data_IF_417498200111
#
_entry.id   IF_417498200111
#
_cell.length_a   1.000
_cell.length_b   1.000
_cell.length_c   1.000
_cell.angle_alpha   90.00
_cell.angle_beta   90.00
_cell.angle_gamma   90.00
#
_symmetry.space_group_name_H-M   'P 1'
#
loop_
_entity.id
_entity.type
_entity.pdbx_description
1 polymer ?
#
# COMPACT_ATOMS: atom_id res chain seq x y z
N UNK A 1 -26.42 -39.68 32.08
CA UNK A 1 -25.81 -39.47 30.62
C UNK A 1 -26.05 -38.35 29.96
N UNK A 2 -25.79 -37.65 29.94
CA UNK A 2 -25.54 -36.09 29.19
C UNK A 2 -24.59 -36.39 28.66
N UNK A 3 -24.51 -36.60 27.09
CA UNK A 3 -23.32 -36.48 25.91
C UNK A 3 -23.68 -35.11 25.58
N UNK A 4 -22.50 -33.90 25.90
CA UNK A 4 -22.09 -32.92 25.02
C UNK A 4 -21.48 -33.11 24.26
N UNK A 5 -22.75 -32.64 22.73
CA UNK A 5 -22.23 -32.07 22.03
C UNK A 5 -21.06 -31.31 22.01
N UNK A 6 -19.78 -31.35 21.60
CA UNK A 6 -19.28 -30.05 21.49
C UNK A 6 -19.31 -29.41 19.89
N UNK A 7 -20.16 -28.09 20.76
CA UNK A 7 -20.07 -27.32 18.66
C UNK A 7 -18.44 -26.69 18.78
N UNK A 8 -17.69 -27.61 17.69
CA UNK A 8 -16.68 -27.13 17.15
C UNK A 8 -16.88 -25.93 16.50
N UNK A 9 -16.96 -24.80 17.02
CA UNK A 9 -16.92 -22.89 16.17
C UNK A 9 -15.48 -23.71 15.32
N UNK A 10 -16.09 -23.78 14.08
CA UNK A 10 -15.47 -23.67 12.75
C UNK A 10 -14.76 -22.11 12.75
N UNK A 11 -13.49 -21.85 13.46
CA UNK A 11 -13.11 -20.29 13.23
C UNK A 11 -12.96 -20.72 11.41
N UNK A 12 -13.80 -20.12 10.42
CA UNK A 12 -13.31 -20.31 8.99
C UNK A 12 -12.61 -19.06 9.46
N UNK A 13 -11.37 -18.74 9.24
CA UNK A 13 -10.49 -17.83 8.50
C UNK A 13 -11.18 -17.50 7.44
N UNK A 14 -12.01 -16.42 7.83
CA UNK A 14 -12.45 -15.42 6.34
C UNK A 14 -10.85 -14.81 6.39
N UNK A 15 -10.15 -15.69 5.31
CA UNK A 15 -8.71 -15.51 4.65
C UNK A 15 -9.46 -13.92 3.69
N UNK A 16 -10.00 -13.00 4.47
CA UNK A 16 -9.97 -11.68 3.48
C UNK A 16 -9.14 -11.55 2.32
N UNK A 17 -8.97 -11.82 1.38
CA UNK A 17 -7.95 -12.21 0.61
C UNK A 17 -6.87 -10.58 0.77
N UNK A 18 -6.00 -11.05 1.23
CA UNK A 18 -5.06 -9.67 1.10
C UNK A 18 -4.58 -9.29 -0.12
N UNK A 19 -4.73 -8.52 -0.62
CA UNK A 19 -4.75 -7.97 -2.43
C UNK A 19 -3.12 -7.21 -2.08
N UNK A 20 -2.52 -7.58 -0.59
CA UNK A 20 -0.76 -7.13 -0.31
C UNK A 20 0.13 -8.12 -1.15
N UNK A 21 1.20 -8.12 -1.45
CA UNK A 21 2.37 -8.47 -2.39
C UNK A 21 1.96 -9.23 -2.94
N UNK A 22 0.67 -9.05 -3.71
CA UNK A 22 -0.07 -9.99 -4.93
C UNK A 22 0.42 -9.84 -6.45
N UNK A 23 2.01 -10.17 -6.92
CA UNK A 23 2.65 -9.58 -8.17
C UNK A 23 1.91 -10.22 -9.24
N UNK A 24 2.45 -9.64 -10.89
CA UNK A 24 2.52 -10.29 -11.62
C UNK A 24 3.10 -11.91 -11.68
N UNK A 25 2.86 -12.52 -12.29
CA UNK A 25 4.02 -13.16 -12.53
C UNK A 25 5.62 -13.20 -13.09
N UNK A 26 6.74 -13.86 -12.50
CA UNK A 26 8.26 -13.19 -12.44
C UNK A 26 8.23 -11.76 -12.49
N UNK A 27 7.38 -11.10 -11.83
CA UNK A 27 7.72 -9.57 -11.53
C UNK A 27 8.78 -9.10 -10.59
N UNK A 28 9.13 -10.41 -9.63
CA UNK A 28 9.84 -10.21 -8.50
C UNK A 28 11.14 -10.55 -8.84
N UNK A 29 11.35 -11.08 -9.64
CA UNK A 29 13.00 -11.76 -10.62
C UNK A 29 13.92 -10.08 -11.27
N UNK A 30 12.95 -8.78 -10.93
CA UNK A 30 13.86 -7.83 -11.42
C UNK A 30 14.12 -6.94 -10.07
N UNK A 31 13.70 -7.70 -8.73
CA UNK A 31 14.03 -7.16 -7.84
C UNK A 31 15.75 -7.58 -7.73
N UNK A 32 16.40 -6.04 -6.59
CA UNK A 32 17.60 -6.34 -6.84
C UNK A 32 18.17 -7.21 -4.99
N UNK A 33 16.84 -7.47 -4.08
CA UNK A 33 17.23 -8.54 -3.56
C UNK A 33 16.12 -9.28 -3.08
N UNK A 34 15.79 -10.04 -2.26
CA UNK A 34 14.93 -10.84 -1.70
C UNK A 34 13.89 -10.17 -1.46
N UNK A 35 12.37 -9.86 -1.77
CA UNK A 35 11.02 -9.73 -1.91
C UNK A 35 11.04 -9.25 -0.09
N UNK A 36 10.67 -8.19 0.55
CA UNK A 36 10.42 -8.28 2.27
C UNK A 36 9.02 -7.55 2.23
N UNK A 37 8.10 -8.31 3.32
CA UNK A 37 6.76 -8.19 3.16
C UNK A 37 6.44 -7.69 4.76
N UNK A 38 6.98 -6.43 5.01
CA UNK A 38 7.06 -5.64 6.18
C UNK A 38 6.08 -4.54 6.76
N UNK A 39 5.93 -4.08 4.69
CA UNK A 39 5.37 -2.52 4.58
C UNK A 39 3.76 -2.80 4.96
N UNK A 40 2.65 -2.20 5.93
CA UNK A 40 1.46 -2.25 6.60
C UNK A 40 0.58 -0.66 6.29
N UNK A 41 -0.61 -0.71 5.63
CA UNK A 41 -1.14 0.19 5.24
C UNK A 41 -1.90 0.69 6.77
N UNK A 42 -2.04 -0.21 7.54
CA UNK A 42 -2.82 0.05 8.89
C UNK A 42 -2.39 1.34 9.06
N UNK A 43 -3.80 1.98 9.61
CA UNK A 43 -3.55 3.73 9.79
C UNK A 43 -3.21 4.58 9.09
N UNK A 44 -2.79 4.58 7.69
CA UNK A 44 -2.24 5.03 6.79
C UNK A 44 -3.32 5.68 6.36
N UNK A 45 -2.92 7.13 5.35
CA UNK A 45 -4.09 8.05 4.52
C UNK A 45 -4.05 7.19 3.41
N UNK A 46 -5.16 7.52 2.42
CA UNK A 46 -4.93 7.59 1.31
C UNK A 46 -4.05 8.14 0.49
N UNK A 47 -3.25 6.89 0.08
CA UNK A 47 -1.54 7.76 -0.86
C UNK A 47 -1.19 6.58 -1.22
N UNK A 48 0.12 6.37 -1.91
CA UNK A 48 1.27 5.92 -2.30
C UNK A 48 2.11 6.50 -1.38
N UNK A 49 3.10 5.05 -1.59
CA UNK A 49 4.14 4.83 -0.43
C UNK A 49 5.32 4.38 -0.98
N UNK A 50 6.62 4.71 -1.10
CA UNK A 50 7.50 3.87 -1.60
C UNK A 50 8.01 2.84 -0.45
N UNK A 51 8.27 1.61 -1.16
CA UNK A 51 8.89 0.56 -0.08
C UNK A 51 10.51 0.94 0.42
N UNK A 52 10.35 0.69 1.23
CA UNK A 52 11.71 0.95 1.74
C UNK A 52 12.84 -0.03 2.11
N UNK A 53 12.03 -1.05 2.52
CA UNK A 53 13.10 -2.38 2.98
C UNK A 53 12.92 -3.24 1.95
N UNK A 54 11.94 -2.61 0.20
CA UNK A 54 12.20 -3.09 -0.86
C UNK A 54 13.04 -2.32 -1.78
N UNK A 55 14.16 -1.26 -1.37
CA UNK A 55 14.81 -0.25 -1.76
C UNK A 55 14.29 0.44 -2.72
N UNK A 56 12.61 1.09 -2.35
CA UNK A 56 11.92 1.79 -3.25
C UNK A 56 11.50 1.01 -4.79
N UNK A 57 11.74 0.08 -4.86
CA UNK A 57 11.44 -0.83 -6.44
C UNK A 57 10.42 -1.23 -6.09
N UNK A 58 9.88 -1.69 -5.00
CA UNK A 58 8.26 -1.64 -4.71
C UNK A 58 7.44 -0.71 -3.97
N UNK A 59 6.15 -0.33 -4.36
CA UNK A 59 5.58 0.95 -3.85
C UNK A 59 4.29 -0.11 -3.35
N UNK A 60 3.27 1.06 -3.00
CA UNK A 60 2.27 0.65 -2.17
C UNK A 60 1.23 1.57 -2.41
N UNK A 61 -0.19 1.33 -2.72
CA UNK A 61 -1.47 1.95 -2.81
C UNK A 61 -2.09 1.54 -1.22
N UNK A 62 -2.21 2.57 -0.31
CA UNK A 62 -3.22 2.51 0.84
C UNK A 62 -5.07 2.99 0.69
N UNK A 63 -5.56 2.44 0.45
CA UNK A 63 -7.08 3.13 0.54
C UNK A 63 -7.76 2.79 1.53
N UNK A 64 -8.22 3.54 2.29
CA UNK A 64 -9.08 3.20 3.34
C UNK A 64 -10.88 3.04 3.01
N UNK A 65 -11.10 2.07 3.56
CA UNK A 65 -12.64 2.13 3.26
C UNK A 65 -13.43 2.05 4.31
N UNK A 66 -14.13 3.16 3.98
CA UNK A 66 -15.35 3.35 5.02
C UNK A 66 -17.04 2.65 5.45
N UNK A 67 -17.37 2.65 6.02
CA UNK A 67 -18.73 2.21 6.20
C UNK A 67 -19.84 3.63 6.04
N UNK A 68 -21.27 2.72 6.29
CA UNK A 68 -21.94 4.07 5.47
C UNK A 68 -21.97 5.43 6.51
N UNK A 69 -21.28 5.23 8.04
CA UNK A 69 -21.27 6.16 9.27
C UNK A 69 -19.36 6.63 9.24
N UNK A 70 -19.03 6.93 7.83
CA UNK A 70 -17.22 7.25 7.65
C UNK A 70 -16.22 6.64 8.59
N UNK A 71 -16.79 5.67 9.11
CA UNK A 71 -15.60 5.06 9.97
C UNK A 71 -14.90 4.03 8.98
N UNK A 72 -13.66 4.22 9.20
CA UNK A 72 -12.52 3.03 8.18
C UNK A 72 -12.51 2.14 8.92
N UNK A 73 -12.80 1.23 8.33
CA UNK A 73 -13.48 -0.38 8.56
C UNK A 73 -12.25 -1.29 8.22
N UNK A 74 -11.63 -0.88 7.33
CA UNK A 74 -10.62 -1.66 6.28
C UNK A 74 -9.65 -0.67 5.86
N UNK A 75 -8.58 -0.78 5.29
CA UNK A 75 -7.39 -0.37 4.35
C UNK A 75 -7.13 -1.35 3.50
N UNK A 76 -7.71 -1.14 2.55
CA UNK A 76 -7.06 -1.95 1.39
C UNK A 76 -5.42 -1.33 1.05
N UNK A 77 -4.29 -2.64 0.96
CA UNK A 77 -3.18 -2.62 0.50
C UNK A 77 -3.12 -3.29 -1.33
N UNK A 78 -2.35 -2.70 -1.86
CA UNK A 78 -1.84 -3.11 -3.38
C UNK A 78 -1.02 -3.11 -3.30
N UNK A 79 0.10 -3.79 -4.21
CA UNK A 79 1.79 -3.43 -4.06
C UNK A 79 2.05 -3.98 -5.61
N UNK A 80 2.65 -2.70 -5.78
CA UNK A 80 3.30 -2.71 -7.48
C UNK A 80 4.63 -2.49 -7.34
N UNK A 81 5.36 -3.27 -8.32
CA UNK A 81 6.93 -3.44 -8.72
C UNK A 81 7.22 -2.48 -10.11
N UNK A 82 8.50 -1.87 -9.28
CA UNK A 82 8.64 -0.51 -10.52
C UNK A 82 9.57 -1.33 -11.73
N UNK A 83 9.12 -1.02 -12.71
CA UNK A 83 10.36 -1.56 -13.72
C UNK A 83 11.57 -1.84 -13.57
N UNK A 84 12.67 -2.22 -14.42
CA UNK A 84 14.00 -2.92 -14.50
C UNK A 84 14.66 -1.53 -14.41
N UNK A 85 15.47 -1.48 -13.44
CA UNK A 85 16.23 0.05 -13.60
C UNK A 85 15.64 1.07 -12.74
N UNK A 86 14.11 1.02 -12.10
CA UNK A 86 13.58 2.16 -11.86
C UNK A 86 13.29 2.18 -10.09
N UNK A 87 13.41 3.07 -9.62
CA UNK A 87 12.95 3.36 -8.22
C UNK A 87 11.60 4.10 -7.82
N UNK A 88 11.00 4.09 -7.08
CA UNK A 88 9.21 4.82 -6.86
C UNK A 88 9.80 6.15 -6.11
N UNK A 89 9.70 6.79 -6.55
CA UNK A 89 10.26 8.36 -6.43
C UNK A 89 8.97 9.02 -5.73
N UNK A 90 9.17 9.13 -4.22
CA UNK A 90 8.06 9.67 -3.36
C UNK A 90 7.41 10.86 -3.49
N UNK A 91 8.24 12.30 -3.90
CA UNK A 91 8.03 13.28 -4.17
C UNK A 91 7.14 13.56 -5.62
N UNK A 92 6.88 12.52 -6.38
CA UNK A 92 6.17 12.87 -7.76
C UNK A 92 5.59 11.40 -8.05
N UNK A 93 5.48 10.34 -7.16
CA UNK A 93 4.71 9.51 -7.21
C UNK A 93 4.25 8.36 -8.55
N UNK A 94 6.12 8.39 -8.75
CA UNK A 94 5.89 7.58 -10.18
C UNK A 94 7.60 6.56 -9.88
N UNK A 95 7.56 5.67 -10.62
CA UNK A 95 8.74 4.76 -10.82
C UNK A 95 9.57 5.88 -11.87
N UNK A 96 10.55 5.88 -11.27
CA UNK A 96 11.76 6.92 -12.23
C UNK A 96 13.52 6.26 -12.15
N UNK A 97 14.27 6.27 -12.78
CA UNK A 97 15.22 5.82 -13.20
C UNK A 97 16.09 5.90 -11.58
N UNK A 98 16.96 5.61 -10.96
CA UNK A 98 17.51 5.79 -10.00
C UNK A 98 18.52 6.61 -9.74
N UNK A 99 19.31 7.58 -10.76
CA UNK A 99 19.80 8.91 -10.88
C UNK A 99 18.36 10.25 -11.12
N UNK A 100 17.50 10.21 -11.51
CA UNK A 100 16.30 11.05 -11.36
C UNK A 100 15.59 11.20 -10.16
N UNK A 101 15.27 9.53 -9.61
CA UNK A 101 14.85 9.67 -8.32
C UNK A 101 15.17 10.11 -7.71
N UNK A 102 13.98 11.11 -6.53
CA UNK A 102 14.26 10.48 -4.74
C UNK A 102 15.11 10.00 -4.04
N UNK A 103 15.93 10.60 -3.10
CA UNK A 103 16.59 9.04 -2.87
C UNK A 103 15.92 8.30 -2.21
N UNK A 104 15.80 7.18 -1.98
CA UNK A 104 14.60 6.10 -1.57
C UNK A 104 14.68 6.37 0.34
N UNK A 105 16.02 6.97 0.91
CA UNK A 105 16.18 6.84 2.40
C UNK A 105 15.18 8.06 2.61
N UNK A 106 14.76 9.24 1.82
CA UNK A 106 14.05 10.42 1.73
C UNK A 106 12.93 10.31 1.67
N UNK A 107 11.99 9.12 1.26
CA UNK A 107 10.63 8.60 0.89
C UNK A 107 9.82 8.75 2.10
N UNK A 108 10.43 8.48 3.09
CA UNK A 108 9.53 8.23 4.51
C UNK A 108 8.81 9.69 4.76
N UNK A 109 9.59 10.99 4.62
CA UNK A 109 9.52 12.15 4.92
C UNK A 109 8.90 12.52 3.98
N UNK A 110 8.65 12.29 3.06
CA UNK A 110 7.27 12.91 1.93
C UNK A 110 5.78 12.47 2.01
N UNK A 111 5.35 11.12 2.98
CA UNK A 111 4.85 9.87 2.77
C UNK A 111 3.37 11.53 3.29
N UNK A 112 3.45 11.95 4.49
CA UNK A 112 1.95 12.87 4.66
C UNK A 112 2.19 14.01 4.08
N UNK A 113 3.03 14.49 3.85
CA UNK A 113 2.78 15.83 3.13
C UNK A 113 2.57 15.24 1.62
N UNK A 114 3.09 14.45 0.72
CA UNK A 114 2.45 14.03 -0.52
C UNK A 114 0.91 13.81 -0.82
N UNK A 115 1.03 12.56 -0.06
CA UNK A 115 -0.17 12.06 -0.18
C UNK A 115 -1.53 12.68 0.57
N UNK A 116 -1.15 13.99 1.57
CA UNK A 116 -2.59 14.82 1.57
C UNK A 116 -2.67 15.76 0.97
N UNK A 117 -1.92 15.91 -0.38
CA UNK A 117 -2.41 16.42 -1.57
C UNK A 117 -3.92 15.95 -2.50
N UNK A 118 -3.63 14.19 -2.08
CA UNK A 118 -5.16 13.32 -2.44
C UNK A 118 -6.55 14.23 -2.27
N UNK A 119 -7.18 14.33 -3.06
CA UNK A 119 -8.81 14.61 -2.42
C UNK A 119 -8.99 15.71 -1.95
N UNK A 120 -8.48 16.89 -2.16
CA UNK A 120 -7.92 18.54 -1.87
C UNK A 120 -8.63 19.23 -3.53
N UNK A 121 -9.71 19.69 -3.37
CA UNK A 121 -10.31 20.49 -4.31
C UNK A 121 -10.29 21.70 -4.52
N UNK A 122 -9.72 22.78 -4.99
CA UNK A 122 -9.51 23.78 -5.67
C UNK A 122 -11.01 24.42 -5.28
N UNK A 123 -11.08 25.42 -4.59
CA UNK A 123 -12.16 25.91 -4.13
C UNK A 123 -12.74 27.07 -5.05
N UNK A 124 -11.84 27.78 -5.65
CA UNK A 124 -11.94 28.34 -6.74
C UNK A 124 -12.59 27.81 -7.93
N UNK A 125 -12.28 26.61 -8.39
CA UNK A 125 -12.93 25.70 -9.49
C UNK A 125 -14.17 25.20 -9.21
N UNK A 126 -14.30 24.89 -7.65
CA UNK A 126 -15.93 24.65 -7.65
C UNK A 126 -16.85 26.42 -7.32
N UNK A 127 -16.19 27.26 -7.58
CA UNK A 127 -17.41 28.28 -7.44
C UNK A 127 -17.69 28.78 -8.69
N UNK A 128 -17.10 27.63 -9.77
CA UNK A 128 -17.42 28.68 -11.42
C UNK A 128 -18.56 27.98 -11.84
#
# INVERSE_FOLDING_TARGET
>A
MFRTCALVVVLASVAFGRMAYQFAADSETILSAPLQSNFDCAGRAYGYYADMDNNCEVFHVCLPISDDLGEVVETAQFSFVCGNTTVFSQDSLTCQHKDSALPCEESQNLYDIVNAEFGKVDVEIERK
#
